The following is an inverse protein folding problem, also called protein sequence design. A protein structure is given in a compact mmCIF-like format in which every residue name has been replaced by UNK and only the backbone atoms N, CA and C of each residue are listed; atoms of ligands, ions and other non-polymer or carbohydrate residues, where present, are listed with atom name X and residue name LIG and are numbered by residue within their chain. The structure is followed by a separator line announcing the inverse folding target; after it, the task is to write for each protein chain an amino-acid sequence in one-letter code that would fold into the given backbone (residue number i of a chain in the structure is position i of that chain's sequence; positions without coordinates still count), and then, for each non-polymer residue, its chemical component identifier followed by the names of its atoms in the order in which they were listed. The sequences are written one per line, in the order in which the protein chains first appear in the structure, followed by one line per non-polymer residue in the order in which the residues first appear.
data_IF_705740222074
#
_entry.id   IF_705740222074
#
_cell.length_a   1.000
_cell.length_b   1.000
_cell.length_c   1.000
_cell.angle_alpha   90.00
_cell.angle_beta   90.00
_cell.angle_gamma   90.00
#
_symmetry.space_group_name_H-M   'P 1'
#
loop_
_entity.id
_entity.type
_entity.pdbx_description
1 polymer ?
#
# COMPACT_ATOMS: atom_id res chain seq x y z
N UNK A 1 41.35 -12.83 -52.05
CA UNK A 1 41.58 -12.77 -51.16
C UNK A 1 41.72 -11.50 -50.67
N UNK A 2 40.67 -11.37 -49.36
CA UNK A 2 41.28 -11.65 -47.86
C UNK A 2 41.79 -9.96 -47.58
N UNK A 3 40.85 -9.49 -46.48
CA UNK A 3 40.36 -9.26 -45.11
C UNK A 3 39.71 -8.27 -44.80
N UNK A 4 38.47 -8.45 -43.76
CA UNK A 4 37.28 -7.47 -43.59
C UNK A 4 38.39 -7.03 -41.87
N UNK A 5 37.53 -6.03 -42.08
CA UNK A 5 37.43 -4.99 -40.15
C UNK A 5 36.16 -4.78 -40.35
N UNK A 6 35.00 -5.49 -39.50
CA UNK A 6 34.96 -5.20 -38.10
C UNK A 6 34.36 -4.31 -37.57
N UNK A 7 33.04 -4.61 -37.64
CA UNK A 7 32.02 -3.61 -37.16
C UNK A 7 32.54 -3.74 -35.72
N UNK A 8 32.75 -2.47 -34.96
CA UNK A 8 32.54 -2.21 -33.75
C UNK A 8 31.67 -1.87 -33.42
N UNK A 9 30.52 -2.90 -32.66
CA UNK A 9 29.48 -2.64 -32.32
C UNK A 9 29.38 -1.91 -30.69
N UNK A 10 28.94 -0.57 -30.88
CA UNK A 10 28.93 -0.15 -29.53
C UNK A 10 27.45 -0.50 -29.11
N UNK A 11 27.35 -1.54 -27.72
CA UNK A 11 26.47 -1.72 -27.05
C UNK A 11 26.09 -0.48 -26.59
N UNK A 12 24.86 -0.27 -26.85
CA UNK A 12 23.80 0.78 -26.16
C UNK A 12 23.42 -0.33 -25.02
N UNK A 13 24.02 -0.31 -24.48
CA UNK A 13 23.40 -0.51 -22.61
C UNK A 13 21.90 0.65 -22.49
N UNK A 14 20.84 0.01 -22.83
CA UNK A 14 19.74 0.52 -22.87
C UNK A 14 19.61 0.40 -21.00
N UNK A 15 19.94 1.57 -20.50
CA UNK A 15 19.14 1.94 -19.27
C UNK A 15 18.28 1.72 -19.01
N UNK A 16 17.37 0.18 -18.73
CA UNK A 16 16.04 -0.04 -17.89
C UNK A 16 15.46 0.78 -17.57
N UNK A 17 14.84 2.15 -17.70
CA UNK A 17 13.74 3.16 -16.90
C UNK A 17 13.33 2.30 -15.80
N UNK A 18 13.52 2.00 -14.98
CA UNK A 18 12.94 1.74 -13.56
C UNK A 18 11.89 2.40 -13.35
N UNK A 19 10.85 1.89 -13.38
CA UNK A 19 9.51 2.59 -13.57
C UNK A 19 9.57 2.91 -11.89
N UNK A 20 9.44 4.34 -11.63
CA UNK A 20 9.13 4.72 -9.76
C UNK A 20 7.51 4.15 -10.13
N UNK A 21 7.08 3.63 -8.93
CA UNK A 21 5.88 2.93 -8.86
C UNK A 21 5.25 3.56 -7.79
N UNK A 22 4.19 3.73 -7.42
CA UNK A 22 3.04 3.65 -6.40
C UNK A 22 2.17 2.82 -5.77
N UNK A 23 1.82 2.42 -4.66
CA UNK A 23 0.68 1.99 -4.16
C UNK A 23 -0.75 3.02 -3.68
N UNK A 24 -1.38 3.25 -4.86
CA UNK A 24 -2.53 4.44 -4.40
C UNK A 24 -3.61 3.59 -4.76
N UNK A 25 -3.84 2.58 -5.14
CA UNK A 25 -4.65 1.48 -5.24
C UNK A 25 -6.49 1.92 -6.68
N UNK A 26 -5.88 2.89 -7.30
CA UNK A 26 -6.64 3.97 -8.16
C UNK A 26 -6.80 2.61 -9.08
N UNK A 27 -5.95 1.75 -9.67
CA UNK A 27 -5.97 0.47 -10.34
C UNK A 27 -6.46 -0.84 -9.99
N UNK A 28 -6.34 -0.84 -8.35
CA UNK A 28 -7.18 -1.85 -8.03
C UNK A 28 -6.24 -2.67 -6.76
N UNK A 29 -6.50 -4.06 -6.61
CA UNK A 29 -5.75 -5.06 -5.32
C UNK A 29 -5.37 -6.17 -6.67
N UNK A 30 -5.20 -6.39 -7.64
CA UNK A 30 -5.03 -7.25 -8.31
C UNK A 30 -4.02 -8.57 -8.34
N UNK A 31 -3.02 -8.28 -8.10
CA UNK A 31 -1.29 -8.96 -7.69
C UNK A 31 -1.36 -8.85 -6.10
N UNK A 32 -2.03 -7.87 -5.36
CA UNK A 32 -1.80 -8.50 -4.13
C UNK A 32 -2.28 -9.78 -3.36
N UNK A 33 -1.00 -10.00 -2.46
CA UNK A 33 -1.93 -11.35 -1.94
C UNK A 33 -2.78 -11.40 -0.52
N UNK A 34 -3.65 -11.83 -0.42
CA UNK A 34 -4.64 -11.56 0.50
C UNK A 34 -4.79 -13.14 1.59
N UNK A 35 -5.11 -12.68 2.51
CA UNK A 35 -5.63 -14.04 3.56
C UNK A 35 -6.74 -13.33 4.28
N UNK A 36 -7.20 -14.27 4.41
CA UNK A 36 -8.34 -13.85 5.56
C UNK A 36 -9.75 -13.32 5.04
N UNK A 37 -10.51 -12.04 5.70
CA UNK A 37 -11.66 -12.08 4.96
C UNK A 37 -11.72 -10.60 4.82
N UNK A 38 -10.90 -9.62 5.66
CA UNK A 38 -11.01 -8.39 6.22
C UNK A 38 -10.55 -7.55 4.31
N UNK A 39 -9.55 -8.11 3.53
CA UNK A 39 -9.49 -7.21 2.25
C UNK A 39 -10.51 -7.65 0.73
N UNK A 40 -11.52 -8.20 1.24
CA UNK A 40 -12.19 -9.35 0.05
C UNK A 40 -13.17 -8.34 -0.13
N UNK A 41 -13.81 -6.96 0.18
CA UNK A 41 -14.62 -5.80 -0.12
C UNK A 41 -13.71 -4.84 -0.95
N UNK A 42 -12.06 -4.97 -1.05
CA UNK A 42 -11.46 -3.99 -0.74
C UNK A 42 -10.60 -3.68 -2.51
N UNK A 43 -10.42 -2.16 -3.03
CA UNK A 43 -10.50 -1.30 -2.29
C UNK A 43 -11.56 -0.80 -2.04
N UNK A 44 -11.89 0.18 -1.52
CA UNK A 44 -13.00 1.31 -1.11
C UNK A 44 -13.46 2.28 -2.12
N UNK A 45 -14.17 2.77 -2.58
CA UNK A 45 -14.61 3.70 -3.27
C UNK A 45 -15.36 5.13 -2.20
N UNK A 46 -14.77 5.93 -2.41
CA UNK A 46 -14.50 7.40 -2.05
C UNK A 46 -14.34 7.45 -0.63
N UNK A 47 -14.85 8.77 -0.25
CA UNK A 47 -14.93 8.92 1.21
C UNK A 47 -16.21 7.92 2.14
N UNK A 48 -15.71 7.18 2.41
CA UNK A 48 -16.93 6.67 3.08
C UNK A 48 -17.25 7.16 4.92
N UNK A 49 -16.16 7.40 5.37
CA UNK A 49 -16.59 8.16 7.04
C UNK A 49 -17.24 9.54 6.79
N UNK A 50 -17.12 10.63 5.72
CA UNK A 50 -18.12 11.54 5.53
C UNK A 50 -19.28 10.93 4.81
N UNK A 51 -19.44 9.82 4.14
CA UNK A 51 -20.82 9.99 3.88
C UNK A 51 -21.37 8.72 4.47
N UNK A 52 -20.89 8.69 5.92
CA UNK A 52 -21.63 8.31 7.10
C UNK A 52 -21.97 8.99 8.07
N UNK A 53 -21.45 10.49 7.46
CA UNK A 53 -21.55 11.94 9.00
C UNK A 53 -20.62 11.34 9.86
N UNK A 54 -19.40 10.63 9.60
CA UNK A 54 -18.60 10.00 10.92
C UNK A 54 -17.46 11.52 12.09
N UNK A 55 -17.57 12.95 11.00
CA UNK A 55 -16.77 13.67 11.57
C UNK A 55 -15.40 13.41 10.87
N UNK A 56 -14.70 12.26 10.81
CA UNK A 56 -13.59 11.93 10.56
C UNK A 56 -13.49 11.71 9.26
N UNK A 57 -13.19 12.64 8.28
CA UNK A 57 -12.97 12.50 6.66
C UNK A 57 -11.96 11.36 6.33
N UNK A 58 -11.59 10.29 5.55
CA UNK A 58 -10.95 9.89 5.65
C UNK A 58 -9.77 10.06 4.87
N UNK A 59 -9.60 11.07 4.07
CA UNK A 59 -8.40 11.95 3.39
C UNK A 59 -7.64 11.25 2.71
N UNK A 60 -8.06 10.50 2.03
CA UNK A 60 -8.00 9.58 0.86
C UNK A 60 -7.13 10.62 -0.14
N UNK A 61 -5.89 9.72 -0.90
CA UNK A 61 -5.70 10.14 -2.34
C UNK A 61 -6.30 9.39 -3.15
N UNK A 62 -7.26 10.36 -4.37
CA UNK A 62 -7.60 10.37 -5.18
C UNK A 62 -9.45 9.34 -4.86
N UNK A 63 -9.50 8.52 -5.23
CA UNK A 63 -11.27 8.01 -5.55
C UNK A 63 -10.93 6.46 -4.50
N UNK A 64 -9.65 5.32 -4.62
CA UNK A 64 -9.53 4.55 -4.45
C UNK A 64 -8.12 4.34 -3.01
N UNK A 65 -8.78 3.78 -2.02
CA UNK A 65 -7.84 3.26 -0.72
C UNK A 65 -8.31 1.64 -0.02
N UNK A 66 -7.51 1.60 0.75
CA UNK A 66 -7.66 0.86 1.58
C UNK A 66 -8.61 1.03 3.03
N UNK A 67 -9.80 0.69 3.80
CA UNK A 67 -10.63 1.03 4.28
C UNK A 67 -11.08 -0.46 5.04
N UNK A 68 -10.39 -1.24 5.79
CA UNK A 68 -10.52 -2.77 6.49
C UNK A 68 -12.45 -2.51 7.31
N UNK A 69 -12.74 -1.46 7.47
CA UNK A 69 -13.98 -1.53 8.26
C UNK A 69 -15.02 -1.34 6.91
N UNK A 70 -14.50 -0.72 5.86
CA UNK A 70 -15.48 -0.36 4.42
C UNK A 70 -16.04 -1.41 3.57
N UNK A 71 -16.97 -1.00 3.36
CA UNK A 71 -17.65 -1.99 2.39
C UNK A 71 -18.45 -1.62 1.07
N UNK A 72 -17.85 -0.72 0.48
CA UNK A 72 -17.89 0.20 -0.60
C UNK A 72 -17.04 -0.66 -2.13
N UNK A 73 -16.73 -1.69 -2.71
CA UNK A 73 -15.93 -2.21 -3.70
C UNK A 73 -15.95 -1.36 -5.16
N UNK A 74 -17.46 -0.56 -5.43
CA UNK A 74 -17.88 -0.17 -6.51
C UNK A 74 -18.98 0.97 -6.27
N UNK A 75 -18.97 1.83 -7.33
CA UNK A 75 -19.63 3.10 -7.53
C UNK A 75 -20.96 2.94 -6.86
N UNK A 76 -21.39 1.24 -7.58
CA UNK A 76 -22.87 1.39 -7.48
C UNK A 76 -23.34 0.80 -5.98
N UNK A 77 -22.35 0.47 -5.07
CA UNK A 77 -22.75 0.23 -3.62
C UNK A 77 -22.89 1.97 -2.88
N UNK A 78 -23.79 1.18 -1.97
CA UNK A 78 -24.07 2.70 -1.30
C UNK A 78 -22.97 3.09 -0.57
N UNK A 79 -22.81 4.41 -0.58
CA UNK A 79 -21.69 5.45 -0.40
C UNK A 79 -22.15 4.92 1.60
N UNK A 80 -20.62 4.85 2.28
CA UNK A 80 -20.56 4.66 3.77
C UNK A 80 -21.13 3.47 4.09
N UNK A 81 -21.31 2.23 3.47
CA UNK A 81 -21.72 1.15 3.73
C UNK A 81 -20.06 0.10 3.73
N UNK A 82 -20.76 -0.62 5.39
CA UNK A 82 -19.60 -1.00 6.10
C UNK A 82 -19.25 -2.52 6.22
N UNK A 83 -18.82 -2.78 6.33
CA UNK A 83 -18.34 -4.60 7.15
C UNK A 83 -17.77 -4.52 8.43
N UNK A 84 -17.50 -3.39 9.24
CA UNK A 84 -17.06 -3.38 10.64
C UNK A 84 -15.69 -3.86 10.78
N UNK A 85 -15.58 -3.84 12.48
CA UNK A 85 -14.25 -4.66 12.65
C UNK A 85 -14.34 -6.28 12.75
N UNK A 86 -15.17 -6.66 12.54
CA UNK A 86 -15.32 -8.23 12.95
C UNK A 86 -14.07 -9.06 12.08
N UNK A 87 -14.18 -8.22 10.36
CA UNK A 87 -13.23 -9.28 9.68
C UNK A 87 -11.81 -9.26 9.50
N UNK A 88 -10.93 -10.24 9.56
CA UNK A 88 -9.07 -9.84 9.70
C UNK A 88 -8.57 -10.85 8.77
N UNK A 89 -7.34 -10.21 8.46
CA UNK A 89 -6.53 -10.78 7.35
C UNK A 89 -5.45 -10.09 7.34
N UNK A 90 -4.72 -9.98 5.99
CA UNK A 90 -3.08 -9.48 5.59
C UNK A 90 -3.68 -8.85 4.28
N UNK A 91 -2.69 -7.80 3.65
CA UNK A 91 -2.99 -7.89 2.49
C UNK A 91 -1.82 -7.13 2.11
N UNK A 92 -0.74 -7.57 1.43
CA UNK A 92 0.65 -7.73 0.95
C UNK A 92 0.82 -7.58 -0.61
N UNK A 93 1.38 -6.40 -0.59
CA UNK A 93 1.78 -5.81 -2.36
C UNK A 93 2.73 -6.90 -2.79
N UNK A 94 2.73 -6.85 -4.59
CA UNK A 94 4.15 -7.04 -5.00
C UNK A 94 5.22 -6.93 -4.63
N UNK A 95 5.99 -7.47 -5.37
CA UNK A 95 7.54 -6.88 -4.61
C UNK A 95 7.95 -5.72 -4.95
N UNK A 96 8.22 -5.11 -4.98
CA UNK A 96 9.11 -3.14 -4.93
C UNK A 96 10.43 -3.10 -4.94
N UNK A 97 11.76 -2.74 -5.62
CA UNK A 97 13.03 -2.43 -5.15
C UNK A 97 12.64 -0.85 -4.31
N UNK A 98 13.58 -0.62 -3.36
CA UNK A 98 13.94 0.21 -3.13
C UNK A 98 15.02 1.29 -3.46
N UNK A 99 14.87 2.40 -3.95
CA UNK A 99 16.03 2.86 -4.66
C UNK A 99 16.34 4.20 -4.29
N UNK A 100 15.84 4.57 -2.92
CA UNK A 100 16.17 5.99 -2.90
C UNK A 100 16.06 5.92 -1.01
N UNK A 101 16.19 6.62 -0.24
CA UNK A 101 16.42 7.22 1.36
C UNK A 101 14.49 7.11 1.80
N UNK A 102 13.58 7.37 0.62
CA UNK A 102 12.27 7.59 1.52
C UNK A 102 11.04 7.18 0.58
N UNK A 103 10.55 6.64 1.69
CA UNK A 103 8.88 5.96 1.38
C UNK A 103 7.78 6.64 2.12
N UNK A 104 6.91 7.25 1.88
CA UNK A 104 5.82 7.96 2.74
C UNK A 104 4.35 7.26 1.61
N UNK A 105 3.75 6.86 2.96
CA UNK A 105 2.13 6.42 2.69
C UNK A 105 0.96 7.59 3.77
N UNK A 106 -0.01 7.41 3.56
CA UNK A 106 -1.23 7.74 4.11
C UNK A 106 -1.47 6.16 4.96
N UNK A 107 -1.82 6.88 6.63
CA UNK A 107 -2.59 5.48 7.33
C UNK A 107 -3.38 6.16 8.53
N UNK A 108 -4.56 5.23 9.00
CA UNK A 108 -5.23 5.66 9.62
C UNK A 108 -6.20 4.45 10.04
N UNK A 109 -7.13 4.49 10.99
CA UNK A 109 -7.68 3.44 11.26
C UNK A 109 -7.00 3.21 13.01
N UNK A 110 -6.93 1.89 12.91
CA UNK A 110 -6.19 1.51 14.88
C UNK A 110 -5.30 2.12 14.78
N UNK A 111 -4.90 2.01 15.95
CA UNK A 111 -3.82 2.68 17.28
C UNK A 111 -2.89 1.65 17.64
N UNK A 112 -3.62 -0.14 17.60
CA UNK A 112 -3.04 -0.72 18.31
C UNK A 112 -1.63 -1.53 17.39
N UNK A 113 -0.83 -1.36 17.26
CA UNK A 113 0.41 -1.96 16.79
C UNK A 113 1.12 -3.19 16.24
N UNK A 114 0.32 -4.31 17.50
CA UNK A 114 0.37 -5.57 17.95
C UNK A 114 -0.69 -6.25 16.79
N UNK A 115 -1.99 -5.44 16.25
CA UNK A 115 -2.78 -6.34 15.79
C UNK A 115 -3.13 -5.23 14.49
N UNK A 116 -3.00 -4.19 14.40
CA UNK A 116 -3.83 -3.25 12.98
C UNK A 116 -2.20 -2.45 12.79
N UNK A 117 -1.51 -2.86 11.11
CA UNK A 117 -0.74 -1.91 11.02
C UNK A 117 -0.05 -2.03 9.58
N UNK A 118 0.65 -1.32 9.10
CA UNK A 118 1.15 -1.32 7.67
C UNK A 118 2.66 -1.90 8.39
N UNK A 119 3.44 -2.84 7.71
CA UNK A 119 4.65 -3.50 7.97
C UNK A 119 5.55 -3.17 6.05
N UNK A 120 6.79 -3.28 6.24
CA UNK A 120 8.08 -2.91 5.49
C UNK A 120 8.62 -4.48 5.54
N UNK A 121 8.65 -5.23 4.66
CA UNK A 121 9.63 -7.24 4.85
C UNK A 121 10.25 -6.66 3.73
N UNK A 122 11.54 -6.77 4.41
CA UNK A 122 12.42 -6.94 3.33
C UNK A 122 13.00 -8.49 3.30
N UNK A 123 12.86 -9.89 2.51
CA UNK A 123 12.97 -11.19 2.92
C UNK A 123 11.75 -11.38 3.51
N UNK A 124 12.49 -12.16 5.05
CA UNK A 124 11.14 -12.40 6.02
C UNK A 124 11.16 -11.45 7.21
N UNK A 125 12.05 -10.33 7.06
CA UNK A 125 12.03 -10.08 8.32
C UNK A 125 11.00 -8.53 7.83
N UNK A 126 10.02 -7.72 9.40
CA UNK A 126 9.88 -6.50 9.25
C UNK A 126 11.03 -5.66 9.65
N UNK A 127 11.16 -4.47 8.66
CA UNK A 127 12.31 -3.57 9.15
C UNK A 127 11.79 -2.24 9.53
N UNK A 128 10.38 -1.80 8.94
CA UNK A 128 9.99 -0.82 9.70
C UNK A 128 8.21 -1.18 9.51
N UNK A 129 7.28 -0.61 10.84
CA UNK A 129 6.23 -0.77 10.71
C UNK A 129 5.69 0.72 11.58
N UNK A 130 3.97 0.66 11.27
CA UNK A 130 3.31 1.58 11.50
C UNK A 130 2.09 1.53 11.57
N UNK A 131 1.25 2.17 12.46
CA UNK A 131 -0.36 2.06 12.71
C UNK A 131 -0.57 3.31 12.72
N UNK A 132 -2.40 3.42 12.22
CA UNK A 132 -2.92 4.80 13.05
C UNK A 132 -2.77 5.17 14.31
N UNK A 133 -4.29 6.25 14.68
CA UNK A 133 -4.15 6.96 15.49
C UNK A 133 -5.59 6.52 16.54
N UNK A 134 -5.91 5.64 15.95
CA UNK A 134 -7.66 5.17 16.35
C UNK A 134 -8.75 6.49 15.82
N UNK A 135 -8.36 6.69 14.88
CA UNK A 135 -8.92 7.96 13.53
C UNK A 135 -9.16 7.20 12.51
N UNK A 136 -10.32 7.50 11.59
CA UNK A 136 -10.71 7.10 10.05
C UNK A 136 -9.93 8.00 9.22
N UNK A 137 -9.43 9.58 9.45
CA UNK A 137 -8.67 10.18 9.21
C UNK A 137 -7.38 10.08 8.80
N UNK A 138 -6.74 9.46 7.87
CA UNK A 138 -5.55 9.15 7.63
C UNK A 138 -4.44 10.12 7.49
N UNK A 139 -3.01 10.11 8.10
CA UNK A 139 -2.18 11.16 7.79
C UNK A 139 -0.83 10.50 7.42
N UNK A 140 -0.43 11.30 6.46
CA UNK A 140 1.42 10.96 6.11
C UNK A 140 1.79 10.66 7.18
N UNK A 141 2.37 9.36 7.09
CA UNK A 141 3.93 8.93 7.84
C UNK A 141 4.76 8.53 6.98
N UNK A 142 6.03 8.50 7.39
CA UNK A 142 7.28 8.56 6.68
C UNK A 142 8.13 7.19 7.21
N UNK A 143 8.53 6.72 6.16
CA UNK A 143 9.91 5.75 6.32
C UNK A 143 11.39 6.40 5.58
N UNK A 144 12.48 6.41 7.15
CA UNK A 144 13.93 6.58 6.12
C UNK A 144 13.77 5.35 5.74
N UNK A 145 14.44 4.56 4.54
CA UNK A 145 14.91 3.47 4.20
C UNK A 145 16.21 3.26 3.29
N UNK A 146 16.99 4.56 3.87
CA UNK A 146 18.23 4.75 3.18
C UNK A 146 19.15 3.79 3.27
N UNK A 147 19.22 3.00 4.77
CA UNK A 147 19.63 1.65 4.54
C UNK A 147 19.27 0.33 3.51
N UNK A 148 18.47 0.43 3.23
CA UNK A 148 18.00 -0.49 2.38
C UNK A 148 17.72 -0.61 0.62
N UNK A 149 18.36 0.79 0.20
CA UNK A 149 18.76 1.11 -1.02
C UNK A 149 19.24 -0.05 -1.78
N UNK A 150 18.70 -0.40 -3.04
CA UNK A 150 19.02 -1.94 -3.91
C UNK A 150 18.25 -3.36 -2.85
N UNK A 151 17.59 -3.06 -1.76
CA UNK A 151 16.95 -4.29 -1.82
C UNK A 151 15.31 -4.50 -2.26
N UNK A 152 15.24 -5.51 -2.46
CA UNK A 152 13.78 -6.33 -2.66
C UNK A 152 13.11 -5.62 -1.38
N UNK A 153 11.83 -5.11 -1.44
CA UNK A 153 10.70 -5.21 -0.48
C UNK A 153 9.35 -5.77 -1.11
N UNK A 154 8.31 -5.39 0.33
CA UNK A 154 6.93 -6.04 0.00
C UNK A 154 6.72 -4.72 1.19
N UNK A 155 5.14 -4.15 0.72
CA UNK A 155 4.42 -3.51 2.07
C UNK A 155 3.47 -4.71 2.27
N UNK A 156 2.85 -4.80 3.74
CA UNK A 156 2.20 -6.20 4.28
C UNK A 156 0.99 -5.06 5.54
N UNK A 157 -0.25 -4.79 5.08
CA UNK A 157 -0.83 -4.32 5.62
C UNK A 157 -1.56 -5.65 6.55
N UNK A 158 -1.55 -5.63 7.86
CA UNK A 158 -1.90 -6.07 8.51
C UNK A 158 -3.39 -5.83 9.64
N UNK A 159 -4.19 -6.46 9.68
CA UNK A 159 -5.86 -6.30 10.40
C UNK A 159 -6.05 -7.62 10.56
N UNK A 160 -5.70 -7.56 12.31
CA UNK A 160 -6.26 -8.81 13.31
C UNK A 160 -7.01 -8.46 14.51
N UNK A 161 -7.68 -7.47 14.35
CA UNK A 161 -8.57 -7.10 15.58
C UNK A 161 -9.77 -7.11 15.33
N UNK A 162 -10.70 -7.32 16.51
CA UNK A 162 -12.16 -7.43 16.16
C UNK A 162 -12.63 -6.35 17.13
N UNK A 163 -11.79 -5.60 18.61
CA UNK A 163 -12.48 -4.86 19.24
C UNK A 163 -12.86 -3.68 18.34
N UNK A 164 -13.09 -2.58 19.13
CA UNK A 164 -13.40 -1.21 18.13
C UNK A 164 -12.21 -0.62 17.92
N UNK A 165 -11.87 -0.04 16.91
CA UNK A 165 -10.80 0.14 15.72
C UNK A 165 -9.98 -0.56 15.51
N UNK A 166 -10.56 -1.94 15.66
CA UNK A 166 -10.07 -3.17 14.96
C UNK A 166 -9.85 -3.18 13.11
N UNK A 167 -9.54 -2.13 12.74
CA UNK A 167 -9.54 -1.94 11.37
C UNK A 167 -8.29 -1.01 11.06
N UNK A 168 -8.07 -1.28 9.69
CA UNK A 168 -6.56 -0.52 8.92
C UNK A 168 -7.05 0.50 7.94
N UNK A 169 -6.75 1.39 8.14
CA UNK A 169 -6.85 2.69 6.91
C UNK A 169 -5.40 2.83 6.02
N UNK A 170 -5.60 2.64 4.74
CA UNK A 170 -4.11 3.03 4.25
C UNK A 170 -4.32 3.23 2.64
N UNK A 171 -3.51 3.79 1.95
CA UNK A 171 -3.58 4.93 0.62
C UNK A 171 -1.84 5.35 0.60
N UNK A 172 -1.77 5.77 -0.58
CA UNK A 172 -0.54 6.87 -1.39
C UNK A 172 0.77 6.14 -1.18
N UNK A 173 1.15 5.14 -0.91
CA UNK A 173 2.49 4.51 -0.37
C UNK A 173 3.35 4.80 -1.98
N UNK A 174 4.68 5.58 -1.83
CA UNK A 174 4.83 6.42 -2.87
C UNK A 174 6.49 6.62 -2.46
N UNK A 175 7.36 6.88 -3.19
CA UNK A 175 8.53 7.43 -2.69
C UNK A 175 9.94 7.32 -3.71
N UNK A 176 10.64 6.84 -2.99
CA UNK A 176 12.11 6.31 -3.77
C UNK A 176 12.13 4.59 -4.01
N UNK A 177 10.95 4.39 -4.71
CA UNK A 177 10.83 2.87 -5.19
C UNK A 177 10.47 2.54 -6.29
N UNK A 178 10.84 1.51 -7.19
CA UNK A 178 10.19 1.22 -8.18
C UNK A 178 9.78 -0.27 -8.49
N UNK A 179 8.65 -0.44 -9.32
CA UNK A 179 8.31 -1.69 -9.52
C UNK A 179 8.86 -2.41 -11.01
N UNK A 180 9.16 -3.53 -10.56
CA UNK A 180 9.55 -4.70 -12.02
C UNK A 180 8.48 -5.28 -12.70
#
# INVERSE_FOLDING_TARGET
MGRGRGDVGTLMFIAEVEETCKFDFEAGIYDWEKTGSAFNNQPTYGDNPTARNRGQHANQQGRWWIGGAEDRPSISVTAGKMQGDAPKGTLTSPYFRIIGGHISFLIGGGCDIKTVRAELIIGNKVVRHATGECNETMKRKAWNVHGYVGRRARVKLVDFSSAGWGHINFDDLKGDISCS
#
